data_IF_261424550961
#
_entry.id   IF_261424550961
#
_cell.length_a   1.000
_cell.length_b   1.000
_cell.length_c   1.000
_cell.angle_alpha   90.00
_cell.angle_beta   90.00
_cell.angle_gamma   90.00
#
_symmetry.space_group_name_H-M   'P 1'
#
loop_
_entity.id
_entity.type
_entity.pdbx_description
1 polymer ?
#
# COMPACT_ATOMS: atom_id res chain seq x y z
N UNK A 1 -15.01 -14.71 -6.65
CA UNK A 1 -14.56 -14.11 -5.68
C UNK A 1 -13.14 -14.44 -5.66
N UNK A 2 -12.31 -13.31 -5.51
CA UNK A 2 -10.59 -13.19 -5.49
C UNK A 2 -10.53 -13.78 -4.10
N UNK A 3 -9.33 -14.46 -3.83
CA UNK A 3 -8.95 -14.47 -2.68
C UNK A 3 -8.84 -13.57 -1.54
N UNK A 4 -8.66 -12.16 -1.98
CA UNK A 4 -7.68 -10.94 -1.18
C UNK A 4 -9.57 -9.95 -1.17
N UNK A 5 -10.25 -10.68 -1.59
CA UNK A 5 -11.97 -9.56 -1.22
C UNK A 5 -12.12 -9.33 -0.23
N UNK A 6 -11.87 -7.90 0.03
CA UNK A 6 -12.34 -7.53 1.96
C UNK A 6 -11.55 -8.03 2.66
N UNK A 7 -10.13 -8.39 2.40
CA UNK A 7 -9.49 -8.88 3.12
C UNK A 7 -8.66 -7.71 4.06
N UNK A 8 -8.69 -7.39 5.49
CA UNK A 8 -8.23 -6.25 5.90
C UNK A 8 -6.34 -6.79 6.34
N UNK A 9 -5.42 -6.09 5.53
CA UNK A 9 -4.08 -6.55 5.11
C UNK A 9 -3.44 -5.20 5.67
N UNK A 10 -2.51 -5.01 6.96
CA UNK A 10 -1.61 -4.44 7.18
C UNK A 10 0.02 -4.35 6.16
N UNK A 11 0.32 -3.09 5.51
CA UNK A 11 1.43 -3.00 4.96
C UNK A 11 2.71 -2.12 5.83
N UNK A 12 3.48 -2.87 6.23
CA UNK A 12 5.04 -1.95 6.74
C UNK A 12 6.04 -1.41 6.01
N UNK A 13 6.44 -0.60 5.48
CA UNK A 13 7.34 -0.04 4.50
C UNK A 13 6.24 0.51 3.23
N UNK A 14 4.94 0.67 3.27
CA UNK A 14 3.61 1.15 2.58
C UNK A 14 4.39 2.17 1.55
N UNK A 15 5.11 3.01 1.94
CA UNK A 15 5.48 3.61 1.30
C UNK A 15 6.75 3.63 0.56
N UNK A 16 7.65 2.49 0.54
CA UNK A 16 8.82 2.20 -0.24
C UNK A 16 7.99 1.01 -1.42
N UNK A 17 9.55 0.96 -2.52
CA UNK A 17 8.92 0.73 -3.84
C UNK A 17 8.59 -0.71 -3.62
N UNK A 18 9.01 -1.64 -2.91
CA UNK A 18 7.76 -2.64 -2.61
C UNK A 18 6.91 -2.59 -2.34
N UNK A 19 6.81 -1.69 -1.04
CA UNK A 19 5.38 -1.70 -0.42
C UNK A 19 4.27 -0.94 -0.76
N UNK A 20 4.42 -0.10 -1.73
CA UNK A 20 3.27 0.71 -2.52
C UNK A 20 3.11 -0.72 -3.88
N UNK A 21 3.87 -1.35 -4.28
CA UNK A 21 3.46 -2.29 -5.74
C UNK A 21 2.68 -3.16 -5.01
N UNK A 22 3.01 -3.61 -3.80
CA UNK A 22 2.01 -4.67 -3.13
C UNK A 22 0.75 -4.11 -2.96
N UNK A 23 0.54 -3.05 -2.59
CA UNK A 23 -0.96 -2.40 -2.30
C UNK A 23 -0.93 -2.12 -3.12
N UNK A 24 -0.99 -1.73 -4.20
CA UNK A 24 -1.65 -1.75 -5.83
C UNK A 24 -2.23 -2.90 -6.24
N UNK A 25 -1.64 -4.11 -5.90
CA UNK A 25 -2.19 -5.24 -6.61
C UNK A 25 -2.83 -5.87 -6.03
N UNK A 26 -3.06 -5.78 -4.19
CA UNK A 26 -3.84 -5.68 -3.49
C UNK A 26 -5.04 -4.92 -3.08
N UNK A 27 -5.11 -3.49 -3.73
CA UNK A 27 -6.00 -3.03 -3.91
C UNK A 27 -6.87 -3.57 -5.08
N UNK A 28 -5.88 -3.83 -6.59
CA UNK A 28 -6.77 -4.46 -7.74
C UNK A 28 -7.64 -5.48 -7.33
N UNK A 29 -6.98 -6.43 -6.17
CA UNK A 29 -8.11 -7.50 -6.26
C UNK A 29 -9.21 -7.39 -5.19
N UNK A 30 -9.55 -6.01 -4.73
CA UNK A 30 -10.73 -5.68 -3.65
C UNK A 30 -9.87 -6.00 -2.41
N UNK A 31 -8.92 -5.79 -1.68
CA UNK A 31 -7.80 -5.73 -0.40
C UNK A 31 -8.66 -3.98 0.80
N UNK A 32 -8.41 -4.53 1.42
CA UNK A 32 -8.97 -3.26 2.53
C UNK A 32 -7.56 -3.18 2.67
N UNK A 33 -6.73 -2.40 2.38
CA UNK A 33 -5.16 -2.01 2.46
C UNK A 33 -4.49 -1.05 3.16
N UNK A 34 -4.14 -1.10 4.38
CA UNK A 34 -3.32 0.23 5.50
C UNK A 34 -1.64 -0.18 5.01
N UNK A 35 -1.70 1.05 4.87
CA UNK A 35 -0.11 1.42 4.94
C UNK A 35 0.29 1.66 6.35
N UNK A 36 1.52 1.49 6.44
CA UNK A 36 2.65 2.36 7.72
C UNK A 36 3.74 2.21 7.26
N UNK A 37 4.24 3.25 7.11
CA UNK A 37 5.92 4.02 6.71
C UNK A 37 6.31 4.75 8.07
N UNK A 38 7.78 4.59 7.92
CA UNK A 38 8.60 5.30 9.00
C UNK A 38 9.41 6.63 8.48
N UNK A 39 9.04 6.51 7.56
CA UNK A 39 9.77 7.81 6.31
C UNK A 39 10.73 8.26 6.62
N UNK A 40 11.83 7.54 7.10
CA UNK A 40 13.19 7.38 7.47
C UNK A 40 13.68 7.93 6.14
N UNK A 41 14.87 9.05 6.24
CA UNK A 41 15.46 10.32 5.36
C UNK A 41 15.88 9.35 4.44
N UNK A 42 16.85 8.66 4.60
CA UNK A 42 17.44 7.56 3.89
C UNK A 42 17.05 6.76 2.71
N UNK A 43 16.13 6.14 3.18
CA UNK A 43 15.00 5.28 2.35
C UNK A 43 13.81 5.70 1.54
N UNK A 44 13.67 4.63 0.75
CA UNK A 44 12.58 5.37 -0.77
C UNK A 44 11.49 5.50 -0.27
N UNK A 45 10.81 5.67 1.46
CA UNK A 45 9.41 6.04 1.26
C UNK A 45 8.56 7.38 1.28
N UNK A 46 8.06 7.84 -0.19
CA UNK A 46 7.42 8.60 -0.55
C UNK A 46 6.16 8.63 -0.74
N UNK A 47 5.05 9.60 -0.77
CA UNK A 47 4.02 9.75 -1.05
C UNK A 47 3.72 9.64 -2.45
N UNK A 48 4.46 10.36 -2.83
CA UNK A 48 4.75 9.94 -4.77
C UNK A 48 4.09 8.70 -5.18
N UNK A 49 5.04 7.42 -4.37
CA UNK A 49 5.07 5.95 -4.86
C UNK A 49 3.24 5.66 -4.92
N UNK A 50 1.96 6.06 -3.91
CA UNK A 50 1.29 5.68 -3.81
C UNK A 50 -0.18 6.33 -4.56
N UNK A 51 0.47 7.25 -5.60
CA UNK A 51 -0.57 9.07 -5.67
C UNK A 51 -1.38 8.41 -6.49
N UNK A 52 -1.34 7.34 -7.39
CA UNK A 52 -2.69 6.82 -8.24
C UNK A 52 -3.49 5.81 -7.69
N UNK A 53 -3.20 5.53 -6.39
CA UNK A 53 -4.24 4.88 -5.55
C UNK A 53 -4.42 5.22 -3.87
N UNK A 54 -3.54 6.61 -3.96
CA UNK A 54 -4.55 7.16 -2.57
C UNK A 54 -5.62 7.11 -2.21
N UNK A 55 -6.87 7.07 -2.98
CA UNK A 55 -7.88 6.48 -3.08
C UNK A 55 -8.44 5.51 -2.27
N UNK A 56 -7.72 4.38 -2.96
CA UNK A 56 -7.91 2.90 -2.75
C UNK A 56 -7.37 2.13 -1.45
N UNK A 57 -6.38 3.14 -0.67
CA UNK A 57 -5.57 2.49 0.24
C UNK A 57 -5.91 3.55 1.45
N UNK A 58 -5.36 2.88 2.87
CA UNK A 58 -5.60 4.02 3.99
C UNK A 58 -4.14 4.16 4.41
N UNK A 59 -3.10 5.66 4.67
CA UNK A 59 -1.72 5.54 5.44
C UNK A 59 -2.21 6.09 7.01
#
# INVERSE_FOLDING_TARGET
MGYYTNKRILITGGLGFIGSNLARSLAVQGANVTLVDSLIPQYGGNTFNIDDIQNKVVV
#
